data_IF_614351648950
#
_entry.id   IF_614351648950
#
_cell.length_a   1.000
_cell.length_b   1.000
_cell.length_c   1.000
_cell.angle_alpha   90.00
_cell.angle_beta   90.00
_cell.angle_gamma   90.00
#
_symmetry.space_group_name_H-M   'P 1'
#
loop_
_entity.id
_entity.type
_entity.pdbx_description
1 polymer ?
#
# COMPACT_ATOMS: atom_id res chain seq x y z
N UNK A 1 -16.83 8.31 -13.54
CA UNK A 1 -15.27 8.42 -13.43
C UNK A 1 -14.47 7.58 -12.69
N UNK A 2 -14.99 7.59 -10.80
CA UNK A 2 -14.06 6.58 -10.03
C UNK A 2 -14.27 4.97 -10.57
N UNK A 3 -15.49 4.69 -11.19
CA UNK A 3 -15.39 3.23 -11.47
C UNK A 3 -14.75 2.73 -12.55
N UNK A 4 -14.43 3.98 -13.81
CA UNK A 4 -13.91 3.91 -14.72
C UNK A 4 -12.75 3.17 -14.70
N UNK A 5 -11.81 4.31 -13.78
CA UNK A 5 -10.43 4.36 -13.82
C UNK A 5 -10.11 2.69 -13.30
N UNK A 6 -10.91 2.80 -11.84
CA UNK A 6 -10.83 1.05 -11.30
C UNK A 6 -10.68 0.44 -12.58
N UNK A 7 -12.26 0.20 -13.29
CA UNK A 7 -12.13 -0.68 -14.33
C UNK A 7 -11.14 -0.90 -14.93
N UNK A 8 -10.46 0.21 -15.38
CA UNK A 8 -9.19 0.29 -16.19
C UNK A 8 -8.24 -0.35 -15.74
N UNK A 9 -7.89 -0.17 -14.65
CA UNK A 9 -6.49 -0.40 -13.71
C UNK A 9 -6.90 -2.22 -13.41
N UNK A 10 -8.52 -2.91 -13.38
CA UNK A 10 -8.34 -4.30 -13.38
C UNK A 10 -7.43 -4.83 -14.58
N UNK A 11 -8.24 -3.97 -16.01
CA UNK A 11 -7.73 -4.73 -16.92
C UNK A 11 -6.97 -4.45 -17.52
N UNK A 12 -6.13 -3.50 -17.40
CA UNK A 12 -4.49 -3.21 -17.44
C UNK A 12 -3.20 -4.14 -16.80
N UNK A 13 -3.97 -4.68 -15.37
CA UNK A 13 -3.24 -5.26 -14.76
C UNK A 13 -3.19 -6.66 -14.76
N UNK A 14 -4.68 -7.34 -15.43
CA UNK A 14 -4.74 -8.49 -16.04
C UNK A 14 -4.43 -8.79 -17.25
N UNK A 15 -4.72 -7.92 -18.45
CA UNK A 15 -3.21 -8.19 -19.44
C UNK A 15 -1.93 -7.93 -19.63
N UNK A 16 -1.43 -7.09 -18.56
CA UNK A 16 -0.41 -7.36 -18.65
C UNK A 16 0.37 -8.22 -18.00
N UNK A 17 -0.19 -9.35 -17.05
CA UNK A 17 0.56 -10.37 -16.49
C UNK A 17 0.11 -11.37 -17.60
N UNK A 18 -1.10 -11.37 -18.28
CA UNK A 18 -1.19 -12.14 -19.74
C UNK A 18 -0.41 -12.24 -20.04
N UNK A 19 0.03 -10.81 -20.80
CA UNK A 19 0.67 -10.94 -21.93
C UNK A 19 2.57 -11.06 -21.48
N UNK A 20 2.73 -10.70 -20.01
CA UNK A 20 4.10 -11.16 -19.70
C UNK A 20 3.95 -12.67 -19.20
N UNK A 21 3.16 -13.32 -19.54
CA UNK A 21 2.81 -15.21 -18.75
C UNK A 21 3.11 -14.77 -17.68
N UNK A 22 3.50 -14.51 -16.75
CA UNK A 22 4.43 -13.99 -15.30
C UNK A 22 3.18 -12.90 -14.37
N UNK A 23 2.81 -13.38 -13.37
CA UNK A 23 2.56 -12.48 -12.39
C UNK A 23 1.46 -12.69 -11.77
N UNK A 24 1.00 -11.94 -10.90
CA UNK A 24 -0.03 -11.71 -10.02
C UNK A 24 -1.11 -10.70 -9.92
N UNK A 25 -2.64 -11.43 -10.63
CA UNK A 25 -3.33 -10.30 -10.84
C UNK A 25 -4.30 -10.31 -9.94
N UNK A 26 -4.05 -10.98 -9.02
CA UNK A 26 -5.48 -11.11 -7.43
C UNK A 26 -5.17 -9.80 -6.52
N UNK A 27 -4.03 -9.14 -6.36
CA UNK A 27 -3.69 -8.10 -5.27
C UNK A 27 -4.85 -6.90 -6.37
N UNK A 28 -4.20 -6.52 -8.03
CA UNK A 28 -4.91 -5.60 -8.42
C UNK A 28 -6.20 -5.48 -8.68
N UNK A 29 -6.72 -7.05 -8.44
CA UNK A 29 -8.02 -7.13 -8.80
C UNK A 29 -9.04 -6.54 -7.69
N UNK A 30 -8.29 -6.89 -6.58
CA UNK A 30 -9.39 -6.85 -5.37
C UNK A 30 -9.05 -5.21 -4.83
N UNK A 31 -7.68 -4.91 -4.80
CA UNK A 31 -7.58 -3.21 -3.93
C UNK A 31 -7.36 -2.15 -5.08
N UNK A 32 -7.77 -2.44 -6.37
CA UNK A 32 -7.90 -1.35 -7.43
C UNK A 32 -8.92 -0.49 -7.00
N UNK A 33 -9.63 -0.37 -6.03
CA UNK A 33 -10.78 0.81 -5.36
C UNK A 33 -10.28 1.19 -4.35
N UNK A 34 -9.74 1.18 -3.66
CA UNK A 34 -8.91 1.64 -2.51
C UNK A 34 -7.74 2.22 -2.84
N UNK A 35 -6.75 1.53 -3.97
CA UNK A 35 -6.34 2.36 -4.69
C UNK A 35 -6.06 3.62 -5.25
N UNK A 36 -7.16 3.49 -5.91
CA UNK A 36 -8.09 4.68 -6.70
C UNK A 36 -8.56 5.88 -5.57
N UNK A 37 -9.17 5.60 -4.61
CA UNK A 37 -9.58 6.51 -3.41
C UNK A 37 -8.21 7.00 -2.95
N UNK A 38 -7.20 6.35 -2.26
CA UNK A 38 -6.31 6.71 -2.03
C UNK A 38 -5.49 7.91 -2.93
N UNK A 39 -4.97 7.57 -4.21
CA UNK A 39 -4.81 8.49 -4.56
C UNK A 39 -5.60 9.46 -5.16
N UNK A 40 -6.77 9.30 -5.40
CA UNK A 40 -7.61 10.52 -5.63
C UNK A 40 -7.68 11.54 -4.47
N UNK A 41 -8.12 11.42 -3.39
CA UNK A 41 -8.76 11.86 -2.33
C UNK A 41 -7.82 12.36 -1.16
N UNK A 42 -6.66 11.29 -1.03
CA UNK A 42 -5.85 11.39 0.32
C UNK A 42 -4.67 11.33 0.03
N UNK A 43 -3.94 11.36 -1.00
CA UNK A 43 -2.76 11.10 -1.17
C UNK A 43 -1.40 12.80 -1.69
N UNK A 44 -1.20 13.16 -1.31
CA UNK A 44 -0.40 14.36 -1.47
C UNK A 44 0.94 13.75 -2.01
N UNK A 45 0.99 14.22 -3.36
CA UNK A 45 1.84 13.44 -4.27
C UNK A 45 1.65 14.26 -5.31
N UNK A 46 2.66 14.25 -5.78
CA UNK A 46 3.04 15.39 -7.03
C UNK A 46 3.82 14.07 -8.24
N UNK A 47 3.59 14.68 -9.08
CA UNK A 47 4.13 13.84 -10.83
C UNK A 47 5.39 14.77 -11.09
N UNK A 48 5.11 16.45 -10.80
CA UNK A 48 6.35 17.63 -11.24
C UNK A 48 7.18 17.36 -10.32
N UNK A 49 6.98 17.13 -8.86
CA UNK A 49 8.40 16.83 -8.05
C UNK A 49 8.05 15.87 -7.26
N UNK A 50 8.41 14.33 -7.57
CA UNK A 50 8.24 13.42 -7.12
C UNK A 50 8.79 12.70 -6.28
N UNK A 51 10.02 13.54 -5.65
CA UNK A 51 11.05 13.54 -4.45
C UNK A 51 10.37 14.86 -3.48
N UNK A 52 9.41 15.51 -3.37
CA UNK A 52 9.36 16.43 -2.48
C UNK A 52 9.13 15.74 -1.32
N UNK A 53 9.78 16.57 -0.22
CA UNK A 53 10.08 16.06 1.48
C UNK A 53 8.98 15.49 1.97
N UNK A 54 8.00 16.50 1.87
CA UNK A 54 6.96 16.82 2.60
C UNK A 54 5.23 15.68 1.97
N UNK A 55 5.80 15.13 0.48
CA UNK A 55 5.08 14.20 0.04
C UNK A 55 4.37 13.16 0.80
N UNK A 56 3.12 12.56 0.54
CA UNK A 56 2.76 11.14 1.73
C UNK A 56 3.48 10.14 0.93
N UNK A 57 3.55 8.97 1.55
CA UNK A 57 4.14 7.73 1.21
C UNK A 57 3.50 6.77 0.84
N UNK A 58 3.47 5.77 -0.09
CA UNK A 58 2.76 4.78 -0.34
C UNK A 58 3.95 3.39 -0.60
N UNK A 59 3.02 2.83 0.48
CA UNK A 59 4.52 1.36 -0.06
C UNK A 59 3.05 0.15 -0.09
N UNK A 60 3.44 -0.34 -1.30
CA UNK A 60 2.82 -1.84 -1.72
C UNK A 60 3.42 -2.80 -1.09
N UNK A 61 3.94 -3.08 0.03
CA UNK A 61 4.35 -3.74 0.89
C UNK A 61 4.11 -5.80 -0.08
N UNK A 62 2.67 -6.14 -0.31
CA UNK A 62 2.18 -7.35 -0.86
C UNK A 62 3.02 -6.64 -2.54
N UNK A 63 4.20 -6.64 -2.65
CA UNK A 63 4.91 -6.28 -4.17
C UNK A 63 4.64 -7.26 -5.14
N UNK A 64 4.24 -8.36 -4.78
CA UNK A 64 3.68 -9.21 -6.64
C UNK A 64 2.53 -8.36 -6.51
N UNK A 65 1.73 -7.69 -6.24
CA UNK A 65 0.77 -7.21 -6.65
C UNK A 65 1.19 -5.77 -7.79
N UNK A 66 2.70 -5.94 -8.03
CA UNK A 66 3.26 -4.23 -8.69
C UNK A 66 2.15 -3.46 -9.55
N UNK A 67 1.51 -4.70 -10.41
CA UNK A 67 0.90 -3.69 -11.44
C UNK A 67 -0.35 -2.79 -10.82
N UNK A 68 -1.18 -3.37 -9.67
CA UNK A 68 -1.63 -2.51 -9.03
C UNK A 68 -0.94 -0.86 -9.04
N UNK A 69 0.28 -0.73 -8.34
CA UNK A 69 0.83 0.38 -8.15
C UNK A 69 1.03 1.36 -10.11
N UNK A 70 2.03 0.02 -10.51
CA UNK A 70 2.02 0.77 -11.65
C UNK A 70 1.14 1.28 -12.26
N UNK A 71 -0.50 0.88 -12.35
CA UNK A 71 -1.07 1.83 -13.10
C UNK A 71 -2.14 2.40 -12.38
N UNK A 72 -1.76 2.43 -11.12
CA UNK A 72 -1.74 3.78 -10.54
C UNK A 72 -1.09 5.04 -10.80
N UNK A 73 -0.29 5.01 -10.76
CA UNK A 73 1.25 5.97 -10.90
C UNK A 73 0.70 6.20 -12.46
N UNK A 74 0.55 5.18 -13.48
CA UNK A 74 0.24 5.87 -14.49
C UNK A 74 -1.00 6.78 -15.14
N UNK A 75 -1.80 6.51 -14.41
CA UNK A 75 -3.42 7.40 -14.25
C UNK A 75 -2.68 8.64 -13.65
N UNK A 76 -2.42 8.57 -12.43
CA UNK A 76 -2.14 10.08 -11.75
C UNK A 76 -0.85 10.96 -12.20
N UNK A 77 -0.17 10.21 -13.46
CA UNK A 77 0.66 11.44 -14.76
C UNK A 77 2.33 10.96 -14.19
N UNK A 78 2.50 10.01 -13.21
CA UNK A 78 3.88 9.68 -13.42
C UNK A 78 4.52 8.86 -14.14
N UNK A 79 6.02 8.92 -14.47
CA UNK A 79 6.65 8.66 -15.94
C UNK A 79 6.58 7.04 -15.61
N UNK A 80 5.21 6.48 -16.22
CA UNK A 80 5.29 4.81 -16.64
C UNK A 80 3.95 5.35 -17.52
N UNK A 81 4.70 4.74 -18.98
CA UNK A 81 4.09 5.09 -20.10
C UNK A 81 2.48 3.81 -20.61
N UNK A 82 2.12 3.68 -21.19
CA UNK A 82 1.02 2.41 -21.15
C UNK A 82 2.21 1.43 -22.43
N UNK A 83 3.30 1.86 -22.69
CA UNK A 83 4.33 0.78 -23.25
C UNK A 83 5.03 0.42 -22.19
N UNK A 84 5.04 0.83 -21.13
CA UNK A 84 6.18 0.41 -19.95
C UNK A 84 4.86 -0.80 -19.08
N UNK A 85 3.80 -0.31 -19.21
CA UNK A 85 3.10 -1.37 -18.91
C UNK A 85 2.59 -2.58 -19.90
N UNK A 86 2.64 -2.83 -20.90
CA UNK A 86 3.02 -3.40 -21.57
C UNK A 86 4.23 -4.30 -21.93
N UNK A 87 5.18 -3.31 -21.45
CA UNK A 87 6.64 -4.35 -21.00
C UNK A 87 6.86 -5.01 -19.47
N UNK A 88 5.59 -5.06 -19.14
CA UNK A 88 5.80 -5.51 -17.29
C UNK A 88 6.90 -6.82 -17.49
N UNK A 89 7.18 -6.83 -16.30
CA UNK A 89 8.28 -7.97 -16.68
C UNK A 89 9.50 -8.10 -17.47
N UNK A 90 9.70 -7.05 -18.25
CA UNK A 90 10.55 -7.42 -19.51
C UNK A 90 11.88 -6.62 -19.04
N UNK A 91 13.06 -7.19 -19.30
CA UNK A 91 14.23 -6.77 -18.78
C UNK A 91 14.49 -5.11 -19.05
N UNK A 92 14.72 -4.07 -18.54
CA UNK A 92 15.17 -2.72 -18.96
C UNK A 92 13.81 -1.86 -19.07
N UNK A 93 12.62 -2.71 -18.58
CA UNK A 93 11.36 -2.15 -18.44
C UNK A 93 11.59 -1.36 -17.05
N UNK A 94 10.62 -0.26 -16.49
CA UNK A 94 10.37 0.45 -15.53
C UNK A 94 9.41 0.01 -14.46
N UNK A 95 8.53 -1.35 -15.82
CA UNK A 95 7.52 -1.98 -14.55
C UNK A 95 7.83 -3.52 -14.05
N UNK A 96 9.07 -3.90 -13.38
CA UNK A 96 9.78 -4.58 -12.62
C UNK A 96 8.37 -5.52 -12.22
N UNK A 97 9.12 -6.69 -11.97
CA UNK A 97 8.00 -7.87 -11.33
C UNK A 97 7.51 -7.55 -9.75
N UNK A 98 8.05 -7.13 -9.40
CA UNK A 98 7.68 -6.04 -8.07
C UNK A 98 8.22 -4.92 -8.06
N UNK A 99 7.85 -3.96 -7.23
CA UNK A 99 8.33 -2.32 -7.10
C UNK A 99 10.12 -2.58 -6.77
N UNK A 100 11.03 -1.68 -7.26
CA UNK A 100 11.99 -1.20 -7.09
C UNK A 100 11.71 0.41 -7.07
N UNK A 101 12.25 0.60 -5.86
CA UNK A 101 12.84 2.15 -5.45
C UNK A 101 13.26 2.84 -6.50
N UNK A 102 12.76 4.13 -7.05
CA UNK A 102 12.68 5.04 -8.00
C UNK A 102 11.93 6.47 -7.84
N UNK A 103 12.12 7.66 -7.03
CA UNK A 103 11.36 8.92 -6.42
C UNK A 103 11.13 9.58 -8.17
N UNK A 104 11.83 8.92 -9.33
CA UNK A 104 11.23 9.91 -10.53
C UNK A 104 10.31 9.41 -11.32
N UNK A 105 9.60 8.11 -10.98
CA UNK A 105 8.38 7.36 -10.85
C UNK A 105 7.20 7.45 -10.06
N UNK A 106 7.93 7.60 -8.74
CA UNK A 106 6.50 7.61 -7.44
C UNK A 106 6.72 6.39 -6.68
N UNK A 107 7.79 5.48 -7.06
CA UNK A 107 8.27 4.43 -6.18
C UNK A 107 8.94 4.50 -4.90
N UNK A 108 8.30 4.74 -3.72
CA UNK A 108 8.83 5.32 -2.46
C UNK A 108 10.06 3.81 -1.75
N UNK A 109 9.50 2.94 -1.78
CA UNK A 109 10.40 1.62 -1.46
C UNK A 109 10.29 0.54 -2.34
N UNK A 110 11.67 -0.56 -2.70
CA UNK A 110 11.69 -1.90 -3.08
C UNK A 110 11.13 -2.81 -2.27
N UNK A 111 9.97 -3.86 -2.65
CA UNK A 111 9.08 -4.40 -2.18
C UNK A 111 9.24 -5.94 -2.88
N UNK A 112 8.74 -7.07 -2.45
CA UNK A 112 9.26 -8.11 -2.95
C UNK A 112 9.00 -9.52 -2.20
N UNK A 113 9.72 -9.56 -1.11
CA UNK A 113 10.06 -10.13 0.09
C UNK A 113 9.35 -9.96 1.16
N UNK A 114 8.13 -11.01 1.29
CA UNK A 114 6.84 -10.78 1.94
C UNK A 114 7.39 -9.82 3.30
N UNK A 115 6.91 -8.94 4.23
CA UNK A 115 6.81 -8.41 5.23
C UNK A 115 7.73 -7.15 5.50
N UNK A 116 8.69 -7.37 4.10
CA UNK A 116 9.88 -6.15 4.41
C UNK A 116 9.29 -4.79 3.88
N UNK A 117 8.17 -4.67 3.03
CA UNK A 117 7.18 -3.47 2.74
C UNK A 117 6.86 -2.59 3.93
N UNK A 118 5.88 -3.69 4.59
CA UNK A 118 5.03 -3.41 6.06
C UNK A 118 6.24 -2.49 6.72
N UNK A 119 7.28 -3.37 7.14
CA UNK A 119 8.35 -2.73 8.08
C UNK A 119 9.44 -1.45 7.54
N UNK A 120 9.10 -1.80 6.36
CA UNK A 120 9.76 -0.18 5.52
C UNK A 120 8.93 1.52 5.77
N UNK A 121 7.41 0.87 5.70
CA UNK A 121 6.44 1.54 5.93
C UNK A 121 6.06 2.63 7.41
N UNK A 122 6.63 1.54 8.35
CA UNK A 122 6.84 1.90 9.61
C UNK A 122 7.95 2.01 9.80
N UNK A 123 9.33 2.44 9.40
CA UNK A 123 10.27 2.98 9.71
C UNK A 123 10.41 4.53 8.59
N UNK A 124 9.30 4.36 7.65
CA UNK A 124 9.14 6.33 7.57
C UNK A 124 8.10 6.50 8.22
N UNK A 125 7.37 5.63 9.27
CA UNK A 125 6.42 6.80 10.27
C UNK A 125 7.77 7.47 11.40
N UNK A 126 8.23 6.42 11.65
CA UNK A 126 9.54 6.81 12.88
C UNK A 126 9.91 7.75 11.92
N UNK A 127 10.66 8.22 10.88
CA UNK A 127 11.08 9.08 9.91
C UNK A 127 10.13 10.30 9.94
N UNK A 128 9.44 10.05 9.69
CA UNK A 128 8.15 11.59 9.68
C UNK A 128 8.06 12.02 10.93
N UNK A 129 7.83 11.17 11.79
CA UNK A 129 7.57 11.93 13.67
C UNK A 129 9.07 12.45 14.20
N UNK A 130 10.19 11.89 13.73
CA UNK A 130 11.37 12.48 13.75
C UNK A 130 11.50 13.64 13.24
N UNK A 131 11.42 13.60 12.07
CA UNK A 131 11.45 15.18 10.83
C UNK A 131 10.44 15.83 11.20
N UNK A 132 9.45 15.92 11.55
CA UNK A 132 8.29 16.79 12.41
C UNK A 132 9.21 17.60 13.61
N UNK A 133 9.30 16.62 14.90
CA UNK A 133 9.86 17.12 15.77
C UNK A 133 11.04 18.02 15.53
N UNK A 134 12.23 17.78 15.05
CA UNK A 134 13.13 18.68 14.19
C UNK A 134 13.08 20.14 13.72
N UNK A 135 11.83 19.83 12.56
CA UNK A 135 11.69 20.97 11.83
C UNK A 135 10.35 21.57 11.92
N UNK A 136 9.58 21.02 13.32
CA UNK A 136 8.19 21.46 12.45
C UNK A 136 7.16 20.48 12.00
N UNK A 137 5.68 20.62 12.55
CA UNK A 137 4.53 20.36 11.99
C UNK A 137 4.72 21.47 10.45
N UNK A 138 4.73 22.39 10.60
CA UNK A 138 4.55 23.30 9.45
C UNK A 138 5.15 22.87 8.00
N UNK A 139 6.72 22.05 8.40
CA UNK A 139 7.43 22.08 7.43
C UNK A 139 7.07 20.22 7.41
N UNK A 140 7.01 19.56 8.10
CA UNK A 140 6.65 17.85 7.82
C UNK A 140 5.64 17.58 8.89
N UNK A 141 4.47 16.95 7.59
CA UNK A 141 2.89 16.85 7.90
C UNK A 141 3.18 15.89 7.12
N UNK A 142 3.43 14.54 6.61
CA UNK A 142 2.56 13.65 5.51
C UNK A 142 2.66 12.30 6.28
N UNK A 143 1.88 11.68 5.66
CA UNK A 143 1.04 10.39 5.68
C UNK A 143 1.98 8.87 5.13
N UNK A 144 1.94 8.10 5.81
CA UNK A 144 2.31 6.38 5.29
C UNK A 144 1.23 5.87 5.05
N UNK A 145 0.83 5.58 3.68
CA UNK A 145 -0.06 4.63 3.23
C UNK A 145 0.51 3.01 2.62
N UNK A 146 0.09 1.90 3.23
CA UNK A 146 0.20 1.25 2.77
C UNK A 146 -0.62 -0.30 2.44
N UNK A 147 -0.36 -1.30 1.10
CA UNK A 147 -1.26 -2.15 0.94
C UNK A 147 -0.26 -3.30 1.55
N UNK A 148 -0.89 -4.43 2.05
CA UNK A 148 -0.24 -5.64 3.06
C UNK A 148 -1.21 -6.99 2.63
N UNK A 149 -0.82 -8.02 2.57
CA UNK A 149 -1.61 -9.47 2.86
C UNK A 149 -1.24 -10.14 3.22
N UNK A 150 -2.25 -11.05 3.67
CA UNK A 150 -1.52 -12.31 4.30
C UNK A 150 -0.26 -12.88 4.11
N UNK A 151 0.15 -13.25 3.30
CA UNK A 151 1.87 -13.43 3.27
C UNK A 151 2.32 -12.80 3.84
N UNK A 152 2.26 -11.13 3.77
CA UNK A 152 2.89 -10.27 4.45
C UNK A 152 3.57 -10.46 6.31
N UNK A 153 1.80 -10.54 6.79
CA UNK A 153 1.20 -10.55 8.47
C UNK A 153 1.78 -11.78 8.76
N UNK A 154 2.32 -13.08 7.73
CA UNK A 154 2.68 -14.59 8.75
C UNK A 154 4.54 -14.12 8.53
N UNK A 155 5.12 -12.89 8.08
CA UNK A 155 6.24 -12.73 8.38
C UNK A 155 6.57 -12.51 9.49
N UNK A 156 7.84 -13.15 10.39
CA UNK A 156 7.82 -12.52 11.88
C UNK A 156 8.48 -10.74 11.89
N UNK A 157 9.09 -10.57 10.46
CA UNK A 157 9.48 -8.97 11.01
C UNK A 157 8.26 -8.06 10.99
N UNK A 158 6.94 -8.13 10.34
CA UNK A 158 5.93 -7.55 10.22
C UNK A 158 5.40 -7.35 11.73
N UNK A 159 5.55 -8.94 12.39
CA UNK A 159 4.98 -8.72 13.90
C UNK A 159 5.97 -7.87 14.57
N UNK A 160 6.96 -7.76 14.46
CA UNK A 160 8.46 -7.28 15.17
C UNK A 160 7.68 -5.59 15.35
N UNK A 161 7.66 -5.57 13.80
CA UNK A 161 7.65 -3.79 13.03
C UNK A 161 6.23 -3.43 13.84
N UNK A 162 4.91 -4.10 13.86
CA UNK A 162 3.50 -3.79 14.24
C UNK A 162 3.93 -3.88 15.74
N UNK A 163 4.34 -4.23 16.62
CA UNK A 163 4.84 -4.19 17.74
C UNK A 163 5.37 -2.66 18.14
N UNK A 164 6.29 -2.06 17.68
CA UNK A 164 7.01 -0.90 17.24
C UNK A 164 6.06 0.14 16.99
N UNK A 165 5.52 -0.38 16.03
CA UNK A 165 4.50 0.77 15.66
C UNK A 165 3.44 1.26 16.90
N UNK A 166 2.70 0.17 17.47
CA UNK A 166 2.12 0.42 18.39
C UNK A 166 2.50 0.91 19.39
N UNK A 167 3.26 0.52 19.95
CA UNK A 167 4.36 0.65 21.17
C UNK A 167 4.74 2.49 21.29
N UNK A 168 5.25 2.48 19.98
CA UNK A 168 5.92 4.77 19.53
C UNK A 168 4.35 5.16 18.97
N UNK A 169 2.68 4.67 19.54
CA UNK A 169 1.93 5.16 18.70
C UNK A 169 2.05 6.16 17.16
N UNK A 170 2.09 5.29 16.02
CA UNK A 170 2.96 6.35 15.06
C UNK A 170 1.05 6.42 14.12
N UNK A 171 0.30 7.31 14.41
CA UNK A 171 -0.62 7.62 13.70
C UNK A 171 -1.13 7.97 12.61
N UNK A 172 -0.04 7.95 12.01
CA UNK A 172 0.37 8.63 10.59
C UNK A 172 0.43 7.74 9.38
N UNK A 173 0.29 6.20 10.05
CA UNK A 173 0.69 5.23 9.20
C UNK A 173 -0.74 4.39 9.35
N UNK A 174 -0.93 4.01 8.04
CA UNK A 174 -2.08 3.64 7.79
C UNK A 174 -2.03 2.49 6.87
N UNK A 175 -2.25 0.78 6.85
CA UNK A 175 -2.30 0.04 6.16
C UNK A 175 -3.47 -0.83 5.71
N UNK A 176 -3.60 -0.91 4.78
CA UNK A 176 -4.80 -1.34 4.48
C UNK A 176 -4.37 -3.26 4.33
N UNK A 177 -5.37 -4.14 4.62
CA UNK A 177 -5.05 -5.43 4.74
C UNK A 177 -5.72 -6.58 3.72
N UNK A 178 -5.82 -6.48 2.48
CA UNK A 178 -6.33 -7.33 2.16
C UNK A 178 -6.76 -9.33 2.45
N UNK A 179 -7.86 -8.85 3.66
CA UNK A 179 -8.47 -10.35 3.95
C UNK A 179 -9.23 -10.82 2.80
N UNK A 180 -8.64 -11.74 1.72
CA UNK A 180 -9.58 -12.30 0.77
C UNK A 180 -9.21 -13.91 1.01
N UNK A 181 -9.08 -14.36 2.27
CA UNK A 181 -9.32 -15.88 2.58
C UNK A 181 -8.84 -16.69 1.79
N UNK A 182 -7.58 -16.29 0.78
CA UNK A 182 -6.64 -17.29 0.13
C UNK A 182 -4.92 -16.54 0.21
N UNK A 183 -4.27 -17.45 0.27
CA UNK A 183 -3.08 -17.30 0.19
C UNK A 183 -2.31 -18.36 -0.88
N UNK A 184 -1.64 -17.82 -2.05
CA UNK A 184 -1.31 -18.78 -3.27
C UNK A 184 -2.35 -19.13 -3.99
N UNK A 185 -2.38 -20.65 -3.57
CA UNK A 185 -3.08 -21.48 -4.37
C UNK A 185 -4.63 -21.78 -3.36
N UNK A 186 -4.39 -21.72 -2.19
CA UNK A 186 -5.26 -22.15 -1.22
C UNK A 186 -6.14 -21.69 0.08
N UNK A 187 -7.19 -21.81 0.66
CA UNK A 187 -7.20 -20.45 1.74
C UNK A 187 -6.55 -20.90 2.53
N UNK A 188 -6.35 -19.84 3.66
CA UNK A 188 -5.61 -19.20 4.36
C UNK A 188 -5.85 -20.20 5.64
N UNK A 189 -7.42 -21.32 6.08
CA UNK A 189 -7.15 -21.14 6.84
C UNK A 189 -6.01 -22.90 7.04
N UNK A 190 -5.39 -23.10 5.74
CA UNK A 190 -4.42 -24.34 5.89
C UNK A 190 -3.23 -24.07 6.24
N UNK A 191 -2.89 -22.53 6.36
CA UNK A 191 -1.27 -22.12 6.73
C UNK A 191 -1.57 -21.07 7.98
N UNK A 192 -2.83 -20.67 8.46
CA UNK A 192 -2.42 -20.15 9.28
C UNK A 192 -4.05 -19.71 9.93
N UNK A 193 -3.72 -19.86 11.21
CA UNK A 193 -5.33 -19.44 12.39
C UNK A 193 -5.40 -18.15 12.60
N UNK A 194 -4.12 -17.22 13.00
CA UNK A 194 -4.27 -16.32 13.48
C UNK A 194 -5.47 -15.14 13.24
N UNK A 195 -5.94 -14.55 14.09
CA UNK A 195 -6.94 -13.64 13.85
C UNK A 195 -6.39 -12.31 14.07
N UNK A 196 -6.22 -11.53 12.61
CA UNK A 196 -4.88 -10.52 12.56
C UNK A 196 -5.55 -9.54 13.03
N UNK A 197 -7.13 -9.18 13.25
CA UNK A 197 -7.47 -8.34 13.61
C UNK A 197 -7.09 -7.99 15.34
N UNK A 198 -7.69 -9.45 15.89
CA UNK A 198 -6.99 -9.09 17.39
C UNK A 198 -5.67 -9.11 17.85
N UNK A 199 -4.93 -9.76 16.59
CA UNK A 199 -3.53 -9.39 17.23
C UNK A 199 -3.36 -7.88 16.98
N UNK A 200 -3.37 -7.32 16.12
CA UNK A 200 -3.23 -5.92 15.96
C UNK A 200 -3.88 -4.93 17.29
N UNK A 201 -5.12 -5.11 17.67
CA UNK A 201 -5.84 -4.41 18.35
C UNK A 201 -4.79 -4.63 19.78
N UNK A 202 -4.38 -6.34 20.14
CA UNK A 202 -3.06 -6.26 21.14
C UNK A 202 -1.88 -5.73 21.31
N UNK A 203 -1.96 -5.01 20.01
CA UNK A 203 -0.60 -4.61 19.57
C UNK A 203 -0.76 -3.26 19.94
N UNK A 204 -2.00 -2.30 19.81
CA UNK A 204 -1.97 -1.20 19.93
C UNK A 204 -2.62 -0.53 18.82
N UNK A 205 -2.97 -0.89 18.02
CA UNK A 205 -3.50 -0.51 16.65
C UNK A 205 -4.91 -0.02 16.90
N UNK A 206 -5.47 1.14 16.03
CA UNK A 206 -6.99 1.32 15.87
C UNK A 206 -7.02 0.27 14.58
N UNK A 207 -8.14 -0.31 14.26
CA UNK A 207 -8.64 -1.60 13.67
C UNK A 207 -9.99 -1.67 13.04
N UNK A 208 -10.32 -1.10 11.68
CA UNK A 208 -11.15 -0.77 11.20
C UNK A 208 -11.52 -2.28 10.53
N UNK A 209 -12.80 -2.48 9.78
CA UNK A 209 -13.61 -3.53 8.74
C UNK A 209 -14.22 -3.34 7.89
N UNK A 210 -14.38 -2.81 6.92
CA UNK A 210 -14.51 -1.93 5.55
C UNK A 210 -15.08 -3.47 4.50
N UNK A 211 -15.81 -2.57 3.47
CA UNK A 211 -16.18 -3.32 2.22
C UNK A 211 -14.96 -2.07 0.94
N UNK A 212 -13.78 -3.04 0.76
CA UNK A 212 -13.24 -2.33 -0.10
C UNK A 212 -13.56 -2.44 -1.39
N UNK A 213 -14.61 -2.55 -1.88
CA UNK A 213 -15.35 -2.40 -3.14
C UNK A 213 -15.92 -1.12 -2.86
N UNK A 214 -16.18 -0.54 -1.72
CA UNK A 214 -17.58 0.14 -1.30
C UNK A 214 -16.55 2.03 -1.29
N UNK A 215 -16.53 2.72 -2.07
CA UNK A 215 -15.81 3.74 -2.15
C UNK A 215 -15.95 4.73 -0.86
N UNK A 216 -17.35 4.82 -0.12
CA UNK A 216 -17.93 5.63 0.91
C UNK A 216 -17.36 5.49 2.08
N UNK A 217 -16.80 3.93 2.13
CA UNK A 217 -16.52 3.02 3.55
C UNK A 217 -14.42 3.59 3.57
N UNK A 218 -14.27 3.25 2.13
CA UNK A 218 -12.84 3.74 2.18
C UNK A 218 -12.84 5.17 2.74
N UNK A 219 -14.02 5.90 1.95
CA UNK A 219 -13.33 7.60 2.90
C UNK A 219 -13.31 7.18 4.00
N UNK A 220 -14.30 6.83 4.71
CA UNK A 220 -14.93 7.31 6.08
C UNK A 220 -13.51 6.49 6.84
N UNK A 221 -13.36 5.63 6.26
CA UNK A 221 -11.89 4.77 7.09
C UNK A 221 -11.01 5.86 7.37
N UNK A 222 -10.30 5.93 6.28
CA UNK A 222 -9.21 6.72 5.53
C UNK A 222 -9.79 8.09 6.91
N UNK A 223 -10.39 8.49 6.65
CA UNK A 223 -10.63 10.11 7.27
C UNK A 223 -10.66 9.80 8.54
N UNK A 224 -11.55 8.69 9.28
CA UNK A 224 -11.41 8.35 10.74
C UNK A 224 -10.37 8.01 11.58
N UNK A 225 -9.16 7.72 10.77
CA UNK A 225 -7.92 7.43 10.58
C UNK A 225 -6.83 8.34 10.74
N UNK A 226 -7.03 9.13 9.86
CA UNK A 226 -6.37 10.69 9.60
C UNK A 226 -7.19 11.49 11.46
N UNK A 227 -8.02 11.61 11.76
CA UNK A 227 -8.44 12.04 13.18
C UNK A 227 -8.02 11.69 14.34
N UNK A 228 -7.19 10.10 14.56
CA UNK A 228 -7.13 9.27 15.55
C UNK A 228 -5.53 9.27 15.80
N UNK A 229 -4.54 10.23 16.23
CA UNK A 229 -3.29 10.58 15.64
C UNK A 229 -2.95 9.46 16.70
N UNK A 230 -3.35 8.92 17.69
CA UNK A 230 -2.79 8.24 19.02
C UNK A 230 -2.17 7.01 18.38
N UNK A 231 -2.60 6.61 17.49
CA UNK A 231 -2.12 5.17 17.34
C UNK A 231 -2.01 4.99 15.81
N UNK A 232 -1.21 3.07 15.63
CA UNK A 232 -1.15 2.93 14.03
C UNK A 232 -2.50 2.51 13.39
N UNK A 233 -2.70 2.79 12.73
CA UNK A 233 -4.29 2.56 12.09
C UNK A 233 -4.25 1.36 11.13
N UNK A 234 -4.91 0.45 11.21
CA UNK A 234 -5.05 -1.00 10.07
C UNK A 234 -6.36 -0.98 9.81
N UNK A 235 -7.11 -0.84 8.35
CA UNK A 235 -7.80 -1.01 7.73
C UNK A 235 -7.93 -2.51 7.17
N UNK A 236 -9.00 -3.26 7.53
CA UNK A 236 -9.52 -5.01 7.00
C UNK A 236 -10.57 -4.63 6.14
N UNK A 237 -10.43 -5.56 5.12
CA UNK A 237 -11.28 -5.80 4.16
C UNK A 237 -11.83 -7.06 3.77
#
# INVERSE_FOLDING_TARGET
MFDDVTKSIRVLSAAAVERANSGHPGMPLGMADVGVVLYKNFLKVSNKNPDWINRDRFVLSAGHGSMLLYSLLHFNGFDISIDEIKNFRQLGSKTAGHPEKDFDIGIDTTTGPLGQGFANGVGLAVAERYLASVFGEDVVDHHIYGIVSDGDLMEGISTEAAELAGLWELGKLIYFFDDNNISIDGNITQVSVTNQKHKFISMGWDVLEIDAHNENEIIDAVEFCKKCYQQANIDYF
#
